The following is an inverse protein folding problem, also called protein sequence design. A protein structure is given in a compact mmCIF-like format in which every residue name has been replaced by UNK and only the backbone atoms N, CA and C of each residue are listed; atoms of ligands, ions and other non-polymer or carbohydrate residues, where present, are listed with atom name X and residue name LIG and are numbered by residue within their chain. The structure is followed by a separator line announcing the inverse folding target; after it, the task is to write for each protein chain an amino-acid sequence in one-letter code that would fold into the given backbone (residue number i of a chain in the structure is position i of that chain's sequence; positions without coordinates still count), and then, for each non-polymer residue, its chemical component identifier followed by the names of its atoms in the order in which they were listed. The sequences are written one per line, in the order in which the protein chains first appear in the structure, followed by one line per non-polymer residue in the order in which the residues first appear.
data_IF_721548831688
#
_entry.id   IF_721548831688
#
_cell.length_a   1.000
_cell.length_b   1.000
_cell.length_c   1.000
_cell.angle_alpha   90.00
_cell.angle_beta   90.00
_cell.angle_gamma   90.00
#
_symmetry.space_group_name_H-M   'P 1'
#
loop_
_entity.id
_entity.type
_entity.pdbx_description
1 polymer ?
#
# COMPACT_ATOMS: atom_id res chain seq x y z
N UNK A 1 15.77 5.26 10.05
CA UNK A 1 15.14 5.03 8.64
C UNK A 1 15.00 3.99 7.96
N UNK A 2 13.97 3.37 7.70
CA UNK A 2 13.74 1.59 7.43
C UNK A 2 13.38 1.65 6.25
N UNK A 3 14.16 0.66 5.44
CA UNK A 3 13.98 0.29 4.30
C UNK A 3 12.57 -0.47 4.11
N UNK A 4 11.73 -0.30 3.22
CA UNK A 4 10.09 -0.91 3.26
C UNK A 4 10.28 -1.33 1.62
N UNK A 5 10.77 -1.39 0.56
CA UNK A 5 10.67 -2.02 -0.18
C UNK A 5 11.94 -1.01 -1.22
N UNK A 6 12.48 -2.65 -2.53
CA UNK A 6 13.77 -2.09 -2.79
C UNK A 6 13.47 -2.42 -4.18
N UNK A 7 13.19 -1.97 -5.22
CA UNK A 7 13.15 -2.34 -6.59
C UNK A 7 14.40 -1.66 -7.76
N UNK A 8 14.68 -2.47 -8.62
CA UNK A 8 15.93 -2.10 -9.55
C UNK A 8 15.70 -0.39 -9.70
N UNK A 9 14.70 -0.14 -10.09
CA UNK A 9 14.58 1.52 -10.43
C UNK A 9 14.47 2.62 -8.87
N UNK A 10 14.28 2.07 -7.74
CA UNK A 10 14.18 2.65 -6.57
C UNK A 10 14.06 2.17 -5.46
N UNK A 11 14.06 2.95 -4.57
CA UNK A 11 14.12 2.18 -2.94
C UNK A 11 13.30 2.67 -2.05
N UNK A 12 12.21 2.60 -1.36
CA UNK A 12 11.09 2.91 -0.35
C UNK A 12 11.55 2.68 0.72
N UNK A 13 12.00 4.15 1.46
CA UNK A 13 12.41 3.75 2.97
C UNK A 13 11.15 4.98 3.77
N UNK A 14 10.77 4.12 4.79
CA UNK A 14 10.07 4.64 6.32
C UNK A 14 10.61 5.62 6.84
N UNK A 15 10.49 6.97 7.06
CA UNK A 15 10.94 7.73 8.06
C UNK A 15 10.30 7.40 9.39
N UNK A 16 11.36 7.83 10.64
CA UNK A 16 10.84 7.86 12.01
C UNK A 16 9.24 8.66 12.08
N UNK A 17 8.48 9.70 10.89
CA UNK A 17 7.44 10.27 11.71
C UNK A 17 6.47 9.91 10.61
N UNK A 18 6.18 8.32 10.20
CA UNK A 18 5.77 7.48 9.70
C UNK A 18 5.52 8.11 8.00
N UNK A 19 6.46 8.77 7.05
CA UNK A 19 6.24 9.65 6.03
C UNK A 19 6.81 8.16 5.03
N UNK A 20 7.11 7.95 4.00
CA UNK A 20 7.70 7.13 2.99
C UNK A 20 8.74 8.39 2.00
N UNK A 21 9.81 7.91 1.56
CA UNK A 21 10.31 8.47 1.12
C UNK A 21 10.83 7.28 0.20
N UNK A 22 10.79 8.36 -1.31
CA UNK A 22 11.21 7.12 -2.61
C UNK A 22 12.80 7.95 -2.78
N UNK A 23 14.02 7.01 -3.44
CA UNK A 23 14.91 7.21 -3.69
C UNK A 23 15.23 6.00 -5.36
N UNK A 24 15.51 6.95 -5.94
CA UNK A 24 15.91 6.28 -7.63
C UNK A 24 17.06 5.94 -7.66
N UNK A 25 17.55 4.64 -7.64
CA UNK A 25 18.49 3.98 -8.01
C UNK A 25 19.40 5.23 -9.25
N UNK A 26 18.94 5.28 -10.47
CA UNK A 26 19.43 6.08 -11.05
C UNK A 26 19.95 7.04 -11.29
N UNK A 27 19.42 8.43 -10.67
CA UNK A 27 19.97 9.38 -10.03
C UNK A 27 20.72 9.78 -8.41
N UNK A 28 20.28 8.82 -7.59
CA UNK A 28 20.86 8.48 -6.41
C UNK A 28 20.15 9.48 -5.37
N UNK A 29 18.91 10.46 -6.00
CA UNK A 29 18.27 11.43 -5.13
C UNK A 29 17.04 10.70 -4.76
N UNK A 30 16.40 11.76 -3.94
CA UNK A 30 15.35 11.26 -3.38
C UNK A 30 14.20 12.29 -4.63
N UNK A 31 13.32 11.13 -4.77
CA UNK A 31 12.28 11.58 -5.82
C UNK A 31 10.86 12.34 -4.79
N UNK A 32 10.47 13.73 -5.00
CA UNK A 32 9.81 14.17 -4.52
C UNK A 32 8.56 15.14 -5.31
N UNK A 33 7.02 15.19 -4.40
CA UNK A 33 6.10 15.43 -5.76
C UNK A 33 5.42 14.59 -6.69
N UNK A 34 4.69 14.58 -7.51
CA UNK A 34 3.49 13.96 -8.34
C UNK A 34 4.84 12.73 -8.54
N UNK A 35 5.71 12.55 -8.74
CA UNK A 35 6.61 11.36 -9.36
C UNK A 35 7.08 10.32 -7.86
N UNK A 36 6.78 10.63 -6.60
CA UNK A 36 7.02 10.46 -5.49
C UNK A 36 5.87 9.08 -5.22
N UNK A 37 4.30 10.01 -5.94
CA UNK A 37 3.13 9.59 -5.37
C UNK A 37 3.03 8.59 -6.03
N UNK A 38 3.09 8.50 -7.69
CA UNK A 38 3.02 7.73 -8.82
C UNK A 38 3.97 6.24 -8.31
N UNK A 39 5.05 6.47 -8.00
CA UNK A 39 5.80 5.25 -7.12
C UNK A 39 5.27 4.41 -6.31
N UNK A 40 4.90 5.53 -5.10
CA UNK A 40 4.27 5.06 -4.10
C UNK A 40 2.98 4.19 -4.25
N UNK A 41 1.66 4.70 -4.98
CA UNK A 41 0.77 4.05 -5.78
C UNK A 41 1.29 2.76 -6.25
N UNK A 42 2.12 2.55 -7.45
CA UNK A 42 2.26 1.74 -8.03
C UNK A 42 3.28 0.52 -6.77
N UNK A 43 4.01 0.76 -5.92
CA UNK A 43 4.51 0.21 -4.88
C UNK A 43 3.09 -0.57 -4.25
N UNK A 44 1.90 0.13 -4.33
CA UNK A 44 1.11 -0.37 -3.01
C UNK A 44 1.15 0.11 -1.92
N UNK A 45 2.11 1.06 -1.47
CA UNK A 45 2.45 1.12 -0.10
C UNK A 45 1.76 2.64 0.49
N UNK A 46 0.95 3.69 -0.06
CA UNK A 46 -0.05 4.65 0.15
C UNK A 46 -1.80 3.38 -0.35
N UNK A 47 -2.27 3.14 1.04
CA UNK A 47 -3.81 2.74 0.04
C UNK A 47 -4.18 3.55 -1.04
N UNK A 48 -4.12 3.33 -1.69
CA UNK A 48 -5.48 3.86 -3.01
C UNK A 48 -6.90 4.40 -2.01
N UNK A 49 -7.23 5.58 -1.79
CA UNK A 49 -8.55 5.72 -1.94
C UNK A 49 -9.13 4.81 -2.62
N UNK A 50 -10.11 4.05 -1.52
CA UNK A 50 -10.93 2.74 -2.54
C UNK A 50 -11.84 2.65 -2.90
N UNK A 51 -11.14 3.23 -4.63
CA UNK A 51 -12.13 3.16 -5.62
C UNK A 51 -13.07 1.43 -5.50
N UNK A 52 -14.12 1.40 -4.81
CA UNK A 52 -14.97 -0.18 -5.33
C UNK A 52 -14.69 -0.36 -7.10
N UNK A 53 -13.83 -1.11 -7.14
CA UNK A 53 -13.64 -1.74 -8.25
C UNK A 53 -14.11 -3.20 -7.85
N UNK A 54 -15.83 -3.37 -9.11
CA UNK A 54 -16.57 -4.89 -8.37
C UNK A 54 -16.04 -5.83 -7.41
N UNK A 55 -16.72 -6.05 -6.36
CA UNK A 55 -16.48 -7.33 -6.39
C UNK A 55 -16.28 -8.86 -7.53
N UNK A 56 -14.60 -9.73 -7.90
CA UNK A 56 -14.71 -10.38 -8.73
C UNK A 56 -14.40 -11.29 -7.98
N UNK A 57 -15.54 -12.11 -7.62
CA UNK A 57 -15.76 -13.40 -7.45
C UNK A 57 -14.64 -14.17 -6.84
N UNK A 58 -14.40 -14.09 -5.39
CA UNK A 58 -14.10 -16.27 -4.62
C UNK A 58 -15.19 -15.82 -3.76
N UNK A 59 -16.48 -16.69 -4.66
CA UNK A 59 -17.56 -17.41 -3.25
C UNK A 59 -16.86 -18.36 -3.14
N UNK A 60 -16.39 -18.97 -1.79
CA UNK A 60 -17.94 -20.26 -0.89
C UNK A 60 -18.00 -19.13 0.15
N UNK A 61 -19.00 -18.94 0.55
CA UNK A 61 -20.15 -20.05 1.20
C UNK A 61 -19.60 -20.52 2.39
N UNK A 62 -20.84 -21.08 3.34
CA UNK A 62 -20.59 -21.75 4.96
C UNK A 62 -19.99 -20.69 5.95
N UNK A 63 -20.37 -20.53 6.87
CA UNK A 63 -21.14 -21.26 7.69
C UNK A 63 -21.42 -20.44 9.01
N UNK A 64 -22.87 -20.58 8.94
CA UNK A 64 -24.05 -20.47 10.58
C UNK A 64 -23.62 -19.18 11.54
N UNK A 65 -24.85 -18.03 11.24
CA UNK A 65 -26.11 -18.18 11.98
C UNK A 65 -26.06 -18.78 12.87
N UNK A 66 -26.36 -17.57 14.21
CA UNK A 66 -26.98 -17.84 15.37
C UNK A 66 -25.62 -17.54 16.49
N UNK A 67 -26.04 -15.89 17.19
CA UNK A 67 -26.84 -16.48 18.36
C UNK A 67 -27.19 -15.09 18.56
N UNK A 68 -29.02 -14.99 18.42
CA UNK A 68 -29.78 -13.82 19.69
C UNK A 68 -29.70 -14.43 20.89
N UNK A 69 -30.40 -13.65 21.42
CA UNK A 69 -30.66 -13.55 22.74
C UNK A 69 -30.61 -14.19 24.29
N UNK A 70 -30.32 -13.21 25.13
CA UNK A 70 -30.82 -13.08 26.26
C UNK A 70 -30.14 -14.29 27.26
N UNK A 71 -29.42 -13.38 28.19
CA UNK A 71 -29.65 -13.62 30.02
C UNK A 71 -29.63 -12.05 30.75
#
# INVERSE_FOLDING_TARGET
MKVVKKTDEYVIYLKRNQRHAVKALANKKFVNGEEKTQILLDAGLITPPKTKAPAAEEAPAEEAATEAAAE
#
